data_IF_399859262050
#
_entry.id   IF_399859262050
#
_cell.length_a   1.000
_cell.length_b   1.000
_cell.length_c   1.000
_cell.angle_alpha   90.00
_cell.angle_beta   90.00
_cell.angle_gamma   90.00
#
_symmetry.space_group_name_H-M   'P 1'
#
loop_
_entity.id
_entity.type
_entity.pdbx_description
1 polymer ?
#
# COMPACT_ATOMS: atom_id res chain seq x y z
N UNK A 1 28.89 47.14 5.02
CA UNK A 1 28.64 46.66 3.46
C UNK A 1 29.12 44.94 4.58
N UNK A 2 29.91 44.95 5.13
CA UNK A 2 30.58 43.67 5.69
C UNK A 2 29.43 42.44 6.40
N UNK A 3 28.62 43.55 7.09
CA UNK A 3 27.71 43.04 8.12
C UNK A 3 26.27 42.17 7.09
N UNK A 4 26.06 43.09 6.43
CA UNK A 4 25.10 42.42 5.38
C UNK A 4 25.34 41.49 4.37
N UNK A 5 26.51 41.22 4.48
CA UNK A 5 27.54 40.32 3.06
C UNK A 5 27.26 38.87 4.17
N UNK A 6 27.69 39.10 5.11
CA UNK A 6 27.72 37.72 6.45
C UNK A 6 26.54 37.47 6.43
N UNK A 7 25.32 38.28 6.49
CA UNK A 7 24.00 38.20 7.19
C UNK A 7 23.42 37.46 5.60
N UNK A 8 23.75 37.82 4.99
CA UNK A 8 23.09 37.11 3.01
C UNK A 8 23.71 35.23 3.10
N UNK A 9 25.29 35.72 3.44
CA UNK A 9 25.71 34.24 3.20
C UNK A 9 25.27 33.00 4.43
N UNK A 10 25.00 33.54 5.64
CA UNK A 10 24.11 32.79 6.87
C UNK A 10 22.50 32.50 6.19
N UNK A 11 21.42 33.29 5.32
CA UNK A 11 20.41 33.14 5.15
C UNK A 11 20.74 32.02 4.16
N UNK A 12 21.50 32.42 3.29
CA UNK A 12 21.60 31.36 1.97
C UNK A 12 22.54 29.85 2.31
N UNK A 13 22.50 29.73 3.43
CA UNK A 13 22.68 28.32 4.28
C UNK A 13 22.35 27.58 4.56
N UNK A 14 21.09 28.22 5.80
CA UNK A 14 20.29 28.23 5.80
C UNK A 14 18.82 27.47 4.66
N UNK A 15 18.75 28.21 3.92
CA UNK A 15 18.08 27.54 2.72
C UNK A 15 18.46 26.60 2.40
N UNK A 16 19.80 26.35 2.06
CA UNK A 16 20.15 25.34 1.47
C UNK A 16 20.26 24.13 2.36
N UNK A 17 20.77 23.86 3.66
CA UNK A 17 20.27 23.45 4.31
C UNK A 17 18.73 22.95 4.47
N UNK A 18 17.82 23.76 4.51
CA UNK A 18 16.76 23.36 4.70
C UNK A 18 16.27 22.24 3.54
N UNK A 19 16.34 22.74 2.31
CA UNK A 19 16.14 22.25 1.23
C UNK A 19 16.85 20.87 0.84
N UNK A 20 17.83 20.47 1.63
CA UNK A 20 18.14 19.56 1.37
C UNK A 20 17.95 18.48 2.37
N UNK A 21 17.60 19.12 3.53
CA UNK A 21 16.84 18.22 4.68
C UNK A 21 15.51 17.56 4.12
N UNK A 22 14.50 18.40 3.40
CA UNK A 22 13.50 18.63 2.68
C UNK A 22 13.41 17.31 1.62
N UNK A 23 14.56 17.34 1.09
CA UNK A 23 15.06 16.35 0.26
C UNK A 23 15.00 14.76 0.87
N UNK A 24 15.88 14.84 1.85
CA UNK A 24 16.36 13.29 1.75
C UNK A 24 15.09 13.13 3.08
N UNK A 25 13.84 14.34 3.17
CA UNK A 25 12.53 13.52 3.93
C UNK A 25 11.76 12.73 2.67
N UNK A 26 11.44 13.24 1.98
CA UNK A 26 10.92 13.19 0.41
C UNK A 26 11.33 11.83 0.01
N UNK A 27 12.91 11.47 -0.27
CA UNK A 27 13.41 10.53 -0.64
C UNK A 27 13.32 9.23 0.41
N UNK A 28 13.11 9.33 1.84
CA UNK A 28 12.87 8.27 2.95
C UNK A 28 11.30 7.83 3.00
N UNK A 29 10.76 9.00 2.42
CA UNK A 29 9.21 8.64 2.27
C UNK A 29 8.62 7.77 1.44
N UNK A 30 9.01 7.88 -0.04
CA UNK A 30 8.99 6.85 -1.20
C UNK A 30 9.84 5.92 -1.00
N UNK A 31 10.73 5.26 -0.48
CA UNK A 31 11.68 4.46 -0.11
C UNK A 31 10.69 3.58 0.94
N UNK A 32 10.33 4.09 1.31
CA UNK A 32 9.41 3.62 2.57
C UNK A 32 7.79 3.40 2.16
N UNK A 33 7.46 3.93 1.71
CA UNK A 33 6.16 3.79 1.05
C UNK A 33 6.32 2.63 0.05
N UNK A 34 7.09 2.63 -0.96
CA UNK A 34 7.66 1.30 -1.77
C UNK A 34 8.08 0.42 -1.01
N UNK A 35 8.80 0.21 0.05
CA UNK A 35 8.90 -0.75 0.93
C UNK A 35 7.94 -1.50 1.18
N UNK A 36 6.79 -0.63 1.81
CA UNK A 36 5.27 -1.33 2.21
C UNK A 36 4.70 -1.71 1.20
N UNK A 37 4.72 -1.46 0.30
CA UNK A 37 3.84 -1.83 -1.17
C UNK A 37 4.58 -3.31 -1.26
N UNK A 38 5.61 -3.20 -1.26
CA UNK A 38 6.45 -4.82 -1.60
C UNK A 38 6.26 -5.75 -0.59
N UNK A 39 6.16 -5.26 0.54
CA UNK A 39 5.92 -6.44 1.49
C UNK A 39 4.05 -6.57 1.82
N UNK A 40 3.45 -5.86 1.46
CA UNK A 40 1.83 -6.15 1.33
C UNK A 40 2.11 -7.05 0.08
N UNK A 41 2.83 -7.16 -1.58
CA UNK A 41 2.28 -7.84 -2.14
C UNK A 41 2.96 -9.42 -2.20
N UNK A 42 3.99 -9.26 -1.87
CA UNK A 42 4.45 -10.61 -1.48
C UNK A 42 3.91 -11.30 -0.12
N UNK A 43 3.34 -10.42 1.13
CA UNK A 43 2.44 -11.63 1.87
C UNK A 43 0.69 -11.59 1.53
N UNK A 44 0.19 -10.82 0.57
CA UNK A 44 -0.59 -10.91 -0.16
C UNK A 44 -1.81 -12.36 -0.17
N UNK A 45 -0.83 -13.26 -1.06
CA UNK A 45 -1.39 -14.56 -1.11
C UNK A 45 -1.58 -15.36 0.70
N UNK A 46 -1.05 -14.62 1.07
CA UNK A 46 -1.40 -15.58 2.61
C UNK A 46 -2.30 -14.41 3.68
N UNK A 47 -2.96 -13.16 2.79
CA UNK A 47 -3.22 -12.42 4.27
C UNK A 47 -4.40 -13.42 4.56
N UNK A 48 -5.16 -13.21 5.79
CA UNK A 48 -6.49 -13.10 6.11
C UNK A 48 -7.35 -11.66 6.08
N UNK A 49 -8.46 -11.56 6.40
CA UNK A 49 -9.25 -10.38 6.57
C UNK A 49 -8.66 -9.58 6.85
N UNK A 50 -8.12 -9.68 9.00
CA UNK A 50 -7.25 -9.19 9.62
C UNK A 50 -6.11 -8.35 9.22
N UNK A 51 -5.69 -8.92 8.34
CA UNK A 51 -4.02 -8.90 7.78
C UNK A 51 -4.62 -7.41 6.92
N UNK A 52 -5.56 -7.52 5.83
CA UNK A 52 -5.73 -6.53 4.86
C UNK A 52 -6.44 -5.81 5.46
N UNK A 53 -7.37 -5.45 6.62
CA UNK A 53 -7.81 -4.07 7.35
C UNK A 53 -6.45 -3.73 8.60
N UNK A 54 -5.55 -4.36 8.27
CA UNK A 54 -4.47 -3.38 9.36
C UNK A 54 -3.16 -3.15 8.01
N UNK A 55 -3.16 -3.57 6.71
CA UNK A 55 -2.53 -2.70 5.96
C UNK A 55 -3.23 -1.59 4.90
N UNK A 56 -4.83 -1.40 5.51
CA UNK A 56 -5.51 -0.57 5.07
C UNK A 56 -5.36 0.67 5.77
N UNK A 57 -5.06 0.27 6.99
CA UNK A 57 -4.37 1.46 7.82
C UNK A 57 -3.60 2.25 8.15
N UNK A 58 -2.53 0.92 7.49
CA UNK A 58 -0.44 1.65 7.12
C UNK A 58 -0.60 2.48 5.85
N UNK A 59 -1.69 2.08 5.07
CA UNK A 59 -1.78 2.88 4.04
C UNK A 59 -2.33 3.89 4.11
N UNK A 60 -3.42 4.63 5.30
CA UNK A 60 -3.85 5.78 5.68
C UNK A 60 -3.36 6.24 6.26
N UNK A 61 -1.84 5.79 7.03
CA UNK A 61 -1.15 6.73 6.63
C UNK A 61 -0.07 7.11 6.10
N UNK A 62 0.16 6.75 4.93
CA UNK A 62 1.03 7.04 3.66
C UNK A 62 0.70 7.44 3.17
N UNK A 63 -1.00 7.99 3.02
CA UNK A 63 -1.79 8.53 1.99
C UNK A 63 -2.39 9.97 2.86
N UNK A 64 -2.38 9.96 4.28
CA UNK A 64 -2.80 11.44 4.93
C UNK A 64 -1.40 11.37 5.63
N UNK A 65 -1.26 11.56 6.99
CA UNK A 65 -0.17 12.61 7.82
C UNK A 65 0.99 12.29 7.16
N UNK A 66 1.78 11.11 6.76
CA UNK A 66 3.22 11.34 6.16
C UNK A 66 3.20 11.76 4.95
N UNK A 67 2.55 11.93 4.08
CA UNK A 67 2.70 12.35 2.98
C UNK A 67 2.33 13.83 2.78
N UNK A 68 1.71 14.73 4.14
CA UNK A 68 1.09 16.16 4.24
C UNK A 68 2.51 16.59 4.41
N UNK A 69 3.49 16.15 5.31
CA UNK A 69 4.82 16.42 6.12
C UNK A 69 5.90 16.56 4.61
N UNK A 70 5.73 15.91 3.48
CA UNK A 70 6.48 16.08 2.37
C UNK A 70 5.85 16.40 1.56
N UNK A 71 4.97 17.06 1.06
CA UNK A 71 3.81 17.16 -0.07
C UNK A 71 4.23 18.90 -0.72
N UNK A 72 5.41 19.20 -0.19
CA UNK A 72 5.46 20.53 -0.87
C UNK A 72 6.90 20.47 -1.67
N UNK A 73 7.76 18.41 -1.00
CA UNK A 73 8.92 19.05 -1.69
C UNK A 73 8.67 17.74 -2.62
N UNK A 74 7.26 17.39 -3.15
CA UNK A 74 7.18 16.57 -4.19
C UNK A 74 7.17 17.53 -5.55
N UNK A 75 7.91 16.33 -6.28
CA UNK A 75 7.94 16.51 -7.73
C UNK A 75 6.76 16.06 -8.49
N UNK A 76 6.36 15.94 -9.73
CA UNK A 76 5.51 15.69 -10.74
C UNK A 76 5.78 14.14 -10.86
N UNK A 77 7.36 13.65 -10.87
CA UNK A 77 7.37 12.59 -10.93
C UNK A 77 7.08 11.79 -10.11
N UNK A 78 7.95 11.85 -8.73
CA UNK A 78 7.73 11.65 -7.37
C UNK A 78 6.13 11.35 -7.27
N UNK A 79 5.10 12.35 -7.90
CA UNK A 79 3.84 12.27 -7.62
C UNK A 79 3.27 10.66 -8.45
N UNK A 80 4.15 11.21 -9.70
CA UNK A 80 3.55 9.68 -10.43
C UNK A 80 3.44 8.34 -10.08
N UNK A 81 5.01 7.95 -8.80
CA UNK A 81 5.49 7.33 -8.76
C UNK A 81 4.80 6.55 -7.17
N UNK A 82 4.12 7.89 -6.50
CA UNK A 82 3.01 7.78 -5.38
C UNK A 82 1.83 6.90 -5.79
N UNK A 83 1.84 7.53 -7.13
CA UNK A 83 0.09 7.06 -7.37
C UNK A 83 0.42 5.71 -8.08
N UNK A 84 1.63 5.53 -8.58
CA UNK A 84 1.29 4.11 -8.85
C UNK A 84 2.14 2.74 -7.66
N UNK A 85 2.29 3.60 -6.27
CA UNK A 85 2.60 2.68 -5.04
C UNK A 85 0.70 2.80 -4.33
N UNK A 86 0.45 3.33 -4.63
CA UNK A 86 -1.40 3.35 -4.46
C UNK A 86 -2.03 2.42 -5.65
N UNK A 87 -2.19 2.25 -6.50
CA UNK A 87 -2.77 1.75 -7.42
C UNK A 87 -2.29 0.01 -7.70
N UNK A 88 -0.89 -0.07 -7.47
CA UNK A 88 -0.36 -1.66 -6.70
C UNK A 88 -0.51 -2.19 -5.74
N UNK A 89 -1.28 -1.40 -4.79
CA UNK A 89 -2.23 -1.87 -2.98
C UNK A 89 -3.10 -1.88 -3.88
N UNK A 90 -4.41 -1.33 -4.52
CA UNK A 90 -5.25 -1.79 -5.06
C UNK A 90 -5.61 -2.71 -5.99
N UNK A 91 -4.34 -3.27 -6.43
CA UNK A 91 -4.06 -4.34 -7.44
C UNK A 91 -4.29 -5.59 -6.61
N UNK A 92 -3.49 -5.03 -5.37
CA UNK A 92 -3.43 -6.92 -4.84
C UNK A 92 -4.43 -6.84 -4.06
N UNK A 93 -4.71 -6.12 -3.60
CA UNK A 93 -6.62 -6.31 -2.82
C UNK A 93 -7.39 -6.51 -3.55
N UNK A 94 -7.29 -6.09 -4.69
CA UNK A 94 -8.51 -6.64 -5.72
C UNK A 94 -7.91 -8.33 -6.30
N UNK A 95 -6.91 -8.87 -6.20
CA UNK A 95 -6.63 -9.85 -6.85
C UNK A 95 -7.17 -10.59 -5.12
N UNK A 96 -6.88 -10.19 -4.29
CA UNK A 96 -7.71 -11.04 -2.88
C UNK A 96 -9.08 -11.34 -2.60
N UNK A 97 -9.91 -9.76 -3.41
CA UNK A 97 -11.33 -10.28 -3.20
C UNK A 97 -11.71 -11.11 -4.72
N UNK A 98 -10.87 -11.65 -5.68
CA UNK A 98 -10.63 -12.08 -6.54
C UNK A 98 -11.16 -13.32 -6.04
N UNK A 99 -9.68 -14.08 -5.47
CA UNK A 99 -9.61 -15.42 -4.93
C UNK A 99 -10.77 -15.82 -4.30
N UNK A 100 -10.99 -14.68 -2.99
CA UNK A 100 -12.02 -15.25 -2.15
C UNK A 100 -13.11 -15.68 -2.66
N UNK A 101 -14.39 -14.84 -3.15
CA UNK A 101 -14.84 -14.79 -4.34
C UNK A 101 -15.39 -16.50 -5.43
N UNK A 102 -13.70 -16.75 -5.89
CA UNK A 102 -13.20 -17.84 -6.47
C UNK A 102 -13.54 -19.14 -5.72
N UNK A 103 -12.83 -18.86 -4.43
CA UNK A 103 -13.29 -20.05 -3.70
C UNK A 103 -14.47 -20.45 -2.77
N UNK A 104 -14.85 -19.11 -2.90
CA UNK A 104 -16.17 -19.43 -2.15
C UNK A 104 -17.09 -20.15 -2.98
N UNK A 105 -17.80 -19.71 -4.53
CA UNK A 105 -18.13 -20.60 -5.57
C UNK A 105 -17.70 -21.80 -5.57
N UNK A 106 -16.19 -21.88 -5.84
CA UNK A 106 -16.01 -23.76 -5.80
C UNK A 106 -16.08 -24.47 -4.60
N UNK A 107 -16.22 -23.99 -3.23
CA UNK A 107 -16.64 -24.92 -2.08
C UNK A 107 -18.39 -24.97 -2.14
N UNK A 108 -18.51 -23.97 -2.68
CA UNK A 108 -20.40 -24.42 -2.53
C UNK A 108 -20.93 -25.29 -3.61
N UNK A 109 -20.35 -25.49 -4.93
CA UNK A 109 -20.08 -26.31 -6.12
C UNK A 109 -19.79 -27.31 -5.46
N UNK A 110 -18.72 -27.51 -4.43
CA UNK A 110 -18.10 -29.11 -4.25
C UNK A 110 -19.19 -29.21 -3.03
N UNK A 111 -19.82 -28.85 -1.95
CA UNK A 111 -20.54 -29.10 -1.15
C UNK A 111 -22.52 -29.35 -1.66
N UNK A 112 -22.50 -28.56 -2.76
CA UNK A 112 -23.40 -29.29 -3.80
C UNK A 112 -23.55 -30.51 -4.09
N UNK A 113 -22.77 -30.54 -4.65
CA UNK A 113 -21.93 -32.48 -5.59
C UNK A 113 -22.09 -33.12 -4.22
N UNK A 114 -21.44 -33.04 -3.21
CA UNK A 114 -21.15 -34.03 -1.99
C UNK A 114 -22.49 -34.35 -1.54
N UNK A 115 -23.59 -33.32 -1.57
CA UNK A 115 -24.65 -33.32 -1.13
C UNK A 115 -25.65 -34.46 -1.76
N UNK A 116 -25.52 -34.09 -3.08
CA UNK A 116 -26.06 -34.63 -4.34
C UNK A 116 -25.65 -36.37 -4.17
N UNK A 117 -24.77 -36.69 -4.18
CA UNK A 117 -23.88 -38.09 -3.90
C UNK A 117 -24.67 -38.90 -2.73
N UNK A 118 -24.17 -38.12 -1.74
CA UNK A 118 -24.43 -38.83 -0.55
C UNK A 118 -26.06 -39.45 -0.37
N UNK A 119 -27.12 -37.80 -1.32
CA UNK A 119 -28.11 -38.83 -1.18
C UNK A 119 -28.72 -39.35 -2.32
N UNK A 120 -27.74 -39.73 -3.45
CA UNK A 120 -27.82 -40.87 -4.45
C UNK A 120 -27.76 -42.77 -3.62
N UNK A 121 -26.53 -42.45 -2.83
CA UNK A 121 -25.79 -43.31 -1.48
C UNK A 121 -27.17 -43.81 -0.86
N UNK A 122 -27.70 -43.07 -0.24
CA UNK A 122 -28.88 -43.39 1.05
C UNK A 122 -29.72 -44.41 0.07
N UNK A 123 -30.37 -43.70 -1.44
CA UNK A 123 -31.32 -44.05 -1.69
C UNK A 123 -30.96 -45.69 -2.94
N UNK A 124 -29.96 -45.78 -2.30
CA UNK A 124 -29.34 -46.90 -3.58
C UNK A 124 -29.35 -48.16 -2.70
N UNK A 125 -29.04 -47.61 -0.66
CA UNK A 125 -28.59 -48.63 -0.29
C UNK A 125 -30.20 -48.83 0.94
N UNK A 126 -31.17 -48.37 0.48
CA UNK A 126 -32.33 -48.45 1.32
C UNK A 126 -33.21 -49.85 -0.08
#
# INVERSE_FOLDING_TARGET
MRILLLCFCAFFLLHCSERQRMENRKDAYIRSFNKFIERVEKNAPGFTKADWETADEELDQWTGIKRHDIQEALTNEDEAFVNELESRFETAYAQYLKQRILNGIKETVKDAKKEIREGVEDLIEK
#
